data_IF_747641772578
#
_entry.id   IF_747641772578
#
_cell.length_a   1.000
_cell.length_b   1.000
_cell.length_c   1.000
_cell.angle_alpha   90.00
_cell.angle_beta   90.00
_cell.angle_gamma   90.00
#
_symmetry.space_group_name_H-M   'P 1'
#
loop_
_entity.id
_entity.type
_entity.pdbx_description
1 polymer ?
#
# COMPACT_ATOMS: atom_id res chain seq x y z
N UNK A 1 -3.76 1.34 -19.03
CA UNK A 1 -3.58 2.44 -17.90
C UNK A 1 -4.05 2.63 -16.30
N UNK A 2 -3.62 2.90 -15.63
CA UNK A 2 -3.78 2.90 -14.05
C UNK A 2 -4.96 4.00 -14.06
N UNK A 3 -5.29 4.73 -15.39
CA UNK A 3 -6.35 6.04 -15.32
C UNK A 3 -7.66 5.23 -15.46
N UNK A 4 -7.62 4.29 -16.34
CA UNK A 4 -8.62 3.44 -16.00
C UNK A 4 -9.03 2.55 -15.35
N UNK A 5 -8.79 2.81 -14.14
CA UNK A 5 -9.61 2.17 -12.94
C UNK A 5 -10.50 3.37 -12.43
N UNK A 6 -11.44 2.67 -12.31
CA UNK A 6 -12.72 3.63 -11.90
C UNK A 6 -12.42 4.20 -10.54
N UNK A 7 -12.10 5.74 -10.16
CA UNK A 7 -11.55 5.94 -8.68
C UNK A 7 -10.48 6.26 -8.70
N UNK A 8 -9.27 5.79 -9.68
CA UNK A 8 -8.23 6.33 -9.66
C UNK A 8 -7.78 7.75 -10.31
N UNK A 9 -7.57 9.24 -9.76
CA UNK A 9 -7.67 10.14 -10.33
C UNK A 9 -6.35 10.07 -10.84
N UNK A 10 -5.87 11.48 -11.60
CA UNK A 10 -4.75 11.67 -11.90
C UNK A 10 -3.57 12.37 -11.10
N UNK A 11 -3.88 12.98 -10.19
CA UNK A 11 -3.05 13.39 -8.75
C UNK A 11 -2.74 11.87 -7.92
N UNK A 12 -3.83 10.91 -8.05
CA UNK A 12 -3.35 9.95 -6.78
C UNK A 12 -2.28 8.96 -8.05
N UNK A 13 -2.33 8.85 -8.82
CA UNK A 13 -1.23 8.18 -10.06
C UNK A 13 0.03 8.85 -9.80
N UNK A 14 -0.09 10.31 -10.22
CA UNK A 14 1.26 11.12 -9.59
C UNK A 14 1.46 11.26 -8.86
N UNK A 15 1.52 10.95 -7.55
CA UNK A 15 1.72 10.72 -5.93
C UNK A 15 1.57 9.13 -5.93
N UNK A 16 1.24 8.38 -6.39
CA UNK A 16 1.74 7.19 -6.26
C UNK A 16 2.71 6.99 -6.92
N UNK A 17 3.78 7.59 -8.34
CA UNK A 17 4.59 7.22 -9.32
C UNK A 17 5.95 8.34 -8.44
N UNK A 18 5.22 9.46 -7.63
CA UNK A 18 6.19 10.11 -6.77
C UNK A 18 7.03 9.23 -5.67
N UNK A 19 6.20 8.25 -5.10
CA UNK A 19 5.97 7.12 -3.65
C UNK A 19 6.78 5.94 -4.06
N UNK A 20 6.40 5.46 -5.70
CA UNK A 20 6.79 4.33 -5.45
C UNK A 20 8.60 4.36 -6.81
N UNK A 21 8.53 5.70 -7.01
CA UNK A 21 9.77 6.24 -8.16
C UNK A 21 9.01 5.29 -9.06
N UNK A 22 10.50 4.53 -10.04
CA UNK A 22 10.32 3.65 -11.35
C UNK A 22 9.96 2.69 -11.00
N UNK A 23 8.83 1.88 -11.37
CA UNK A 23 7.79 0.86 -11.40
C UNK A 23 8.98 -0.93 -12.08
N UNK A 24 10.32 -0.15 -12.44
CA UNK A 24 11.05 -1.31 -13.65
C UNK A 24 11.98 -2.06 -12.34
N UNK A 25 11.83 -1.31 -11.11
CA UNK A 25 13.04 -2.10 -9.98
C UNK A 25 12.06 -3.03 -9.38
N UNK A 26 10.59 -3.14 -9.48
CA UNK A 26 9.65 -4.36 -9.02
C UNK A 26 9.32 -5.44 -10.06
N UNK A 27 9.76 -6.16 -9.11
CA UNK A 27 9.93 -7.31 -10.37
C UNK A 27 7.97 -8.29 -9.71
N UNK A 28 7.79 -7.56 -8.82
CA UNK A 28 6.45 -9.01 -7.90
C UNK A 28 5.39 -7.30 -7.84
N UNK A 29 4.37 -7.50 -7.43
CA UNK A 29 3.71 -6.71 -7.06
C UNK A 29 3.66 -6.66 -5.42
N UNK A 30 4.00 -7.91 -4.77
CA UNK A 30 3.84 -7.55 -3.42
C UNK A 30 5.04 -6.66 -3.00
N UNK A 31 6.20 -6.65 -3.55
CA UNK A 31 7.09 -5.83 -3.38
C UNK A 31 6.78 -4.47 -2.91
N UNK A 32 5.95 -3.86 -3.69
CA UNK A 32 5.14 -2.41 -3.57
C UNK A 32 4.43 -2.51 -2.52
N UNK A 33 3.61 -3.69 -2.50
CA UNK A 33 2.91 -3.82 -1.01
C UNK A 33 3.33 -3.54 0.59
N UNK A 34 4.61 -4.77 0.22
CA UNK A 34 5.74 -4.00 1.30
C UNK A 34 6.13 -2.98 1.34
N UNK A 35 6.80 -2.38 0.47
CA UNK A 35 6.86 -0.73 0.12
C UNK A 35 5.82 0.03 1.48
N UNK A 36 4.91 -0.15 0.74
CA UNK A 36 3.03 0.27 1.23
C UNK A 36 2.72 0.44 3.04
N UNK A 37 3.97 -1.12 3.85
CA UNK A 37 4.28 -1.03 5.01
C UNK A 37 2.31 -1.97 5.38
N UNK A 38 1.55 -2.56 4.14
CA UNK A 38 0.60 -3.23 3.81
C UNK A 38 0.59 -4.78 4.65
N UNK A 39 1.93 -5.29 4.38
CA UNK A 39 2.37 -6.36 5.11
C UNK A 39 1.42 -6.74 6.39
N UNK A 40 1.10 -7.86 6.68
CA UNK A 40 0.20 -8.45 7.62
C UNK A 40 1.27 -8.88 8.59
N UNK A 41 1.25 -8.48 9.98
CA UNK A 41 2.56 -9.05 11.20
C UNK A 41 1.08 -9.89 11.85
N UNK A 42 1.49 -11.08 11.91
CA UNK A 42 0.88 -11.89 13.45
C UNK A 42 1.86 -11.50 14.76
N UNK A 43 1.10 -10.89 15.81
CA UNK A 43 1.64 -10.89 16.87
C UNK A 43 1.66 -12.10 17.57
N UNK A 44 3.01 -12.96 17.34
CA UNK A 44 2.95 -14.15 18.22
C UNK A 44 3.74 -13.95 19.35
N UNK A 45 3.76 -14.14 20.82
CA UNK A 45 5.02 -13.83 21.56
C UNK A 45 4.73 -15.82 22.14
N UNK A 46 5.31 -16.60 21.90
CA UNK A 46 5.33 -17.58 22.33
C UNK A 46 4.07 -18.46 23.01
N UNK A 47 3.62 -18.33 24.30
CA UNK A 47 2.01 -18.67 24.78
C UNK A 47 1.27 -17.90 24.22
N UNK A 48 1.24 -16.65 23.73
CA UNK A 48 0.32 -15.93 23.18
C UNK A 48 0.12 -15.73 21.50
N UNK A 49 -0.78 -15.66 20.59
CA UNK A 49 -1.22 -14.98 19.81
C UNK A 49 -2.65 -14.43 19.55
N UNK A 50 -1.99 -12.77 19.50
CA UNK A 50 -2.40 -11.58 19.43
C UNK A 50 -3.23 -11.63 17.96
N UNK A 51 -4.13 -10.66 17.72
CA UNK A 51 -4.20 -10.29 16.96
C UNK A 51 -3.81 -9.63 15.38
N UNK A 52 -3.71 -10.11 14.62
CA UNK A 52 -2.93 -9.41 13.44
C UNK A 52 -3.11 -8.18 13.13
N UNK A 53 -1.86 -7.53 12.73
CA UNK A 53 -2.04 -6.27 12.90
C UNK A 53 -1.23 -5.91 11.62
N UNK A 54 -1.54 -4.64 10.99
CA UNK A 54 -0.86 -4.57 9.68
C UNK A 54 0.35 -3.89 10.30
N UNK A 55 1.81 -4.27 9.54
CA UNK A 55 3.01 -4.01 9.95
C UNK A 55 3.08 -2.35 9.93
N UNK A 56 2.51 -1.45 9.72
CA UNK A 56 2.63 0.13 8.99
C UNK A 56 3.92 0.50 8.68
N UNK A 57 5.22 -0.27 8.69
CA UNK A 57 6.49 -0.39 8.29
C UNK A 57 7.30 0.37 7.08
N UNK A 58 6.37 0.61 6.16
CA UNK A 58 6.48 1.04 4.75
C UNK A 58 6.10 2.85 4.77
N UNK A 59 6.29 3.00 3.36
CA UNK A 59 5.62 4.76 3.63
C UNK A 59 4.73 5.18 3.51
N UNK A 60 4.53 5.69 4.45
CA UNK A 60 3.03 6.30 5.06
C UNK A 60 2.42 7.17 4.16
N UNK A 61 3.09 7.85 2.98
CA UNK A 61 2.00 8.86 2.22
C UNK A 61 2.02 7.60 1.24
N UNK A 62 2.64 6.50 0.50
CA UNK A 62 2.09 5.97 -0.35
C UNK A 62 0.66 5.10 0.21
N UNK A 63 0.94 4.58 1.28
CA UNK A 63 -0.15 4.23 2.02
C UNK A 63 -1.36 4.92 2.27
N UNK A 64 -1.02 6.13 2.52
CA UNK A 64 -2.57 7.58 2.71
C UNK A 64 -3.02 6.77 1.10
N UNK A 65 -2.34 7.54 0.21
CA UNK A 65 -2.56 7.23 -1.50
C UNK A 65 -3.43 6.50 -1.36
N UNK A 66 -3.28 4.49 -1.78
CA UNK A 66 -3.94 3.27 -1.44
C UNK A 66 -4.77 3.27 -0.54
N UNK A 67 -5.34 4.14 0.53
CA UNK A 67 -6.10 4.28 1.35
C UNK A 67 -7.02 5.44 0.71
N UNK A 68 -7.30 6.28 0.51
CA UNK A 68 -8.15 6.89 -0.77
C UNK A 68 -8.30 6.53 -2.03
N UNK A 69 -7.45 5.85 -2.64
CA UNK A 69 -8.35 5.30 -4.13
C UNK A 69 -9.13 3.62 -3.29
N UNK A 70 -8.65 3.28 -2.64
CA UNK A 70 -9.31 2.43 -1.85
C UNK A 70 -10.65 2.27 -1.26
N UNK A 71 -10.90 3.76 -0.57
CA UNK A 71 -12.21 3.73 -0.05
C UNK A 71 -12.91 4.47 -1.30
N UNK A 72 -14.72 3.59 -1.28
CA UNK A 72 -15.25 4.23 -1.94
C UNK A 72 -15.59 5.82 -2.23
N UNK A 73 -16.19 6.80 -2.47
CA UNK A 73 -16.40 7.86 -2.72
C UNK A 73 -18.19 7.75 -2.44
N UNK A 74 -18.68 7.62 -1.13
CA UNK A 74 -20.36 7.49 -1.09
C UNK A 74 -20.74 9.07 -1.59
#
# INVERSE_FOLDING_TARGET
>A
LMIAIKGVGPMSVAGFFAEVGDLSNYRDPRQIIKLAGLNIMMNQSGKYAGQTTITKRGRRKLRSILYKVARPLA
#
